data_IF_363536155125
#
_entry.id   IF_363536155125
#
_cell.length_a   1.000
_cell.length_b   1.000
_cell.length_c   1.000
_cell.angle_alpha   90.00
_cell.angle_beta   90.00
_cell.angle_gamma   90.00
#
_symmetry.space_group_name_H-M   'P 1'
#
loop_
_entity.id
_entity.type
_entity.pdbx_description
1 polymer ?
#
# COMPACT_ATOMS: atom_id res chain seq x y z
N UNK A 1 15.42 -45.28 -11.36
CA UNK A 1 15.26 -44.39 -9.94
C UNK A 1 13.75 -44.32 -10.29
N UNK A 2 13.07 -44.66 -8.67
CA UNK A 2 11.69 -44.55 -8.41
C UNK A 2 11.25 -43.18 -8.63
N UNK A 3 10.45 -42.61 -9.14
CA UNK A 3 9.32 -41.23 -8.83
C UNK A 3 9.87 -40.89 -7.65
N UNK A 4 9.29 -41.47 -6.20
CA UNK A 4 9.24 -40.76 -5.34
C UNK A 4 10.45 -40.73 -5.19
N UNK A 5 11.50 -41.34 -5.18
CA UNK A 5 12.90 -41.33 -4.46
C UNK A 5 13.49 -40.04 -5.40
N UNK A 6 13.61 -39.79 -6.90
CA UNK A 6 13.12 -38.45 -7.34
C UNK A 6 12.82 -37.14 -7.24
N UNK A 7 11.18 -37.80 -6.66
CA UNK A 7 10.80 -36.61 -6.14
C UNK A 7 11.20 -35.48 -4.21
N UNK A 8 11.83 -36.79 -3.79
CA UNK A 8 12.16 -36.23 -2.65
C UNK A 8 13.45 -35.90 -2.42
N UNK A 9 14.01 -36.31 -3.22
CA UNK A 9 15.75 -35.80 -3.40
C UNK A 9 15.51 -34.26 -4.70
N UNK A 10 14.52 -34.17 -5.35
CA UNK A 10 14.24 -32.80 -6.03
C UNK A 10 13.71 -31.77 -4.98
N UNK A 11 12.90 -32.05 -4.30
CA UNK A 11 12.02 -31.05 -3.06
C UNK A 11 12.87 -30.58 -2.23
N UNK A 12 14.24 -31.44 -2.13
CA UNK A 12 15.02 -30.69 -1.08
C UNK A 12 15.93 -29.10 -1.75
N UNK A 13 16.08 -29.09 -2.76
CA UNK A 13 16.31 -28.00 -3.54
C UNK A 13 15.37 -27.24 -3.91
N UNK A 14 13.99 -27.78 -4.15
CA UNK A 14 13.35 -26.18 -3.71
C UNK A 14 12.94 -25.52 -2.30
N UNK A 15 13.01 -26.69 -1.96
CA UNK A 15 12.65 -26.08 0.08
C UNK A 15 14.21 -25.81 0.97
N UNK A 16 15.14 -25.92 0.34
CA UNK A 16 16.29 -25.58 1.35
C UNK A 16 16.43 -23.83 2.03
N UNK A 17 15.74 -23.04 1.02
CA UNK A 17 16.12 -21.40 1.55
C UNK A 17 14.64 -21.37 1.55
N UNK A 18 13.19 -22.40 2.44
CA UNK A 18 12.06 -22.09 2.35
C UNK A 18 11.89 -21.53 3.71
N UNK A 19 12.40 -19.99 4.03
CA UNK A 19 12.31 -19.43 5.00
C UNK A 19 10.44 -18.99 5.49
N UNK A 20 10.55 -18.84 6.69
CA UNK A 20 9.04 -18.66 7.60
C UNK A 20 9.13 -17.59 8.45
N UNK A 21 8.22 -16.79 8.35
CA UNK A 21 7.83 -15.77 9.35
C UNK A 21 7.94 -16.76 10.79
N UNK A 22 8.33 -16.28 12.22
CA UNK A 22 8.11 -17.31 13.20
C UNK A 22 6.86 -16.61 13.77
N UNK A 23 5.80 -17.72 14.82
CA UNK A 23 4.97 -17.37 15.70
C UNK A 23 4.96 -16.24 16.21
N UNK A 24 3.96 -15.48 16.70
CA UNK A 24 4.20 -14.01 17.59
C UNK A 24 4.56 -12.90 16.70
N UNK A 25 5.42 -13.07 15.66
CA UNK A 25 5.97 -11.83 14.41
C UNK A 25 5.06 -11.28 14.18
N UNK A 26 4.84 -9.68 14.08
CA UNK A 26 4.16 -9.13 12.94
C UNK A 26 4.26 -9.04 11.70
N UNK A 27 4.15 -9.51 10.55
CA UNK A 27 4.31 -9.10 9.19
C UNK A 27 3.27 -7.79 8.68
N UNK A 28 4.50 -7.48 8.03
CA UNK A 28 3.87 -6.21 7.00
C UNK A 28 4.37 -6.67 5.64
N UNK A 29 4.04 -6.85 4.34
CA UNK A 29 4.06 -7.16 3.12
C UNK A 29 4.18 -6.17 2.82
N UNK A 30 5.51 -5.29 2.30
CA UNK A 30 5.39 -3.92 1.57
C UNK A 30 5.94 -4.13 0.19
N UNK A 31 5.08 -3.42 -0.92
CA UNK A 31 4.72 -3.76 -2.58
C UNK A 31 5.38 -2.87 -3.33
N UNK A 32 6.35 -3.06 -4.17
CA UNK A 32 6.66 -1.12 -4.47
C UNK A 32 6.74 -1.63 -6.50
N UNK A 33 6.09 -0.75 -6.73
CA UNK A 33 6.36 -0.80 -8.64
C UNK A 33 7.46 -0.23 -8.98
N UNK A 34 8.16 -1.96 -9.99
CA UNK A 34 9.07 -1.64 -10.55
C UNK A 34 9.16 -1.08 -12.14
N UNK A 35 10.45 0.14 -11.68
CA UNK A 35 10.26 1.10 -12.99
C UNK A 35 9.09 1.84 -13.20
N UNK A 36 8.13 2.22 -11.92
CA UNK A 36 7.13 2.93 -12.32
C UNK A 36 7.33 4.52 -12.47
N UNK A 37 8.62 4.75 -12.27
CA UNK A 37 8.82 6.27 -12.63
C UNK A 37 8.93 6.62 -14.33
N UNK A 38 9.38 5.54 -14.82
CA UNK A 38 9.46 5.21 -16.72
C UNK A 38 7.71 4.85 -16.97
N UNK A 39 7.00 3.94 -16.41
CA UNK A 39 6.03 3.94 -16.63
C UNK A 39 4.75 4.52 -16.75
N UNK A 40 4.94 5.64 -15.56
CA UNK A 40 3.86 7.02 -15.66
C UNK A 40 4.27 8.00 -16.48
N UNK A 41 5.76 8.43 -16.62
CA UNK A 41 6.11 9.48 -17.42
C UNK A 41 6.09 8.71 -19.02
N UNK A 42 6.53 7.61 -19.64
CA UNK A 42 6.42 7.73 -21.11
C UNK A 42 5.32 6.47 -21.41
N UNK A 43 4.44 6.18 -20.55
CA UNK A 43 3.14 5.35 -21.01
C UNK A 43 2.01 6.07 -19.95
N UNK A 44 1.73 6.21 -19.65
CA UNK A 44 0.65 6.36 -18.91
C UNK A 44 -0.03 8.12 -19.31
N UNK A 45 0.80 8.75 -19.70
CA UNK A 45 0.22 10.22 -19.52
C UNK A 45 -0.48 10.48 -18.78
N UNK A 46 0.41 10.86 -17.21
CA UNK A 46 -0.70 10.88 -16.11
C UNK A 46 -0.26 12.42 -15.58
N UNK A 47 -1.69 12.99 -14.69
CA UNK A 47 -1.03 14.34 -14.69
C UNK A 47 -0.44 14.30 -13.45
N UNK A 48 0.64 15.53 -13.45
CA UNK A 48 1.69 15.70 -12.48
C UNK A 48 1.35 16.83 -11.39
N UNK A 49 1.70 16.68 -9.82
CA UNK A 49 2.21 15.84 -9.47
C UNK A 49 1.67 14.58 -8.99
N UNK A 50 -0.05 14.50 -8.94
CA UNK A 50 -0.76 13.16 -8.82
C UNK A 50 -1.91 13.38 -10.11
N UNK A 51 -2.37 11.92 -10.78
CA UNK A 51 -3.39 11.56 -11.24
C UNK A 51 -4.26 10.54 -10.45
N UNK A 52 -5.33 10.86 -10.14
CA UNK A 52 -6.59 10.54 -9.94
C UNK A 52 -6.69 8.97 -10.16
N UNK A 53 -6.45 8.82 -11.65
CA UNK A 53 -6.68 7.38 -12.08
C UNK A 53 -5.54 6.33 -11.49
N UNK A 54 -4.57 6.54 -11.46
CA UNK A 54 -3.12 6.12 -11.06
C UNK A 54 -3.34 6.01 -9.42
N UNK A 55 -4.32 7.05 -8.65
CA UNK A 55 -4.70 6.71 -7.16
C UNK A 55 -5.55 5.38 -7.08
N UNK A 56 -6.76 5.41 -8.21
CA UNK A 56 -8.05 4.65 -8.05
C UNK A 56 -7.29 3.37 -8.63
N UNK A 57 -6.45 2.93 -9.39
CA UNK A 57 -5.46 1.67 -9.58
C UNK A 57 -5.03 1.21 -8.62
N UNK A 58 -4.50 2.05 -8.15
CA UNK A 58 -3.33 1.67 -6.35
C UNK A 58 -4.23 1.37 -5.62
N UNK A 59 -5.81 2.14 -5.40
CA UNK A 59 -6.52 1.89 -4.29
C UNK A 59 -6.72 0.67 -4.41
N UNK A 60 -7.59 0.03 -5.87
CA UNK A 60 -8.40 -0.88 -6.01
C UNK A 60 -7.57 -2.30 -5.96
N UNK A 61 -6.02 -1.78 -6.34
CA UNK A 61 -4.89 -3.03 -6.14
C UNK A 61 -4.80 -3.42 -4.60
N UNK A 62 -4.63 -2.06 -4.00
CA UNK A 62 -4.71 -2.57 -2.03
C UNK A 62 -6.02 -3.64 -1.71
N UNK A 63 -7.22 -2.87 -2.56
CA UNK A 63 -8.60 -3.14 -1.82
C UNK A 63 -8.05 -4.85 -2.24
N UNK A 64 -8.25 -5.56 -3.29
CA UNK A 64 -7.97 -6.75 -3.81
C UNK A 64 -7.12 -7.98 -3.02
N UNK A 65 -6.21 -6.92 -2.89
CA UNK A 65 -4.96 -7.73 -1.80
C UNK A 65 -5.04 -8.17 -0.58
N UNK A 66 -6.17 -7.21 -0.17
CA UNK A 66 -6.70 -7.37 1.42
C UNK A 66 -7.73 -8.66 1.10
N UNK A 67 -8.06 -8.80 0.16
CA UNK A 67 -10.23 -9.56 -0.34
C UNK A 67 -8.89 -11.30 -1.00
N UNK A 68 -7.74 -11.19 -1.34
CA UNK A 68 -7.15 -12.38 -1.74
C UNK A 68 -6.41 -13.75 -1.25
N UNK A 69 -7.39 -13.88 -0.15
CA UNK A 69 -7.51 -14.66 0.70
C UNK A 69 -6.52 -14.74 1.90
N UNK A 70 -5.69 -13.79 2.33
CA UNK A 70 -5.00 -13.61 3.29
C UNK A 70 -4.96 -12.70 3.67
N UNK A 71 -5.81 -12.93 5.98
CA UNK A 71 -5.75 -11.91 6.67
C UNK A 71 -5.67 -10.91 7.29
N UNK A 72 -5.50 -10.34 6.10
CA UNK A 72 -5.27 -8.97 5.82
C UNK A 72 -6.26 -7.97 6.71
N UNK A 73 -5.47 -6.55 7.90
CA UNK A 73 -6.66 -5.79 9.03
C UNK A 73 -6.16 -4.33 8.27
N UNK A 74 -5.00 -4.48 7.69
CA UNK A 74 -5.06 -2.73 7.22
C UNK A 74 -3.87 -2.54 5.75
N UNK A 75 -4.43 -1.94 5.06
CA UNK A 75 -3.97 -1.87 3.59
C UNK A 75 -3.09 -0.18 3.38
N UNK A 76 -2.73 0.43 3.44
CA UNK A 76 -2.09 1.61 3.02
C UNK A 76 -1.63 1.72 2.01
N UNK A 77 -1.65 2.44 1.05
CA UNK A 77 -0.71 2.91 -0.16
C UNK A 77 -1.01 4.14 -0.76
N UNK A 78 0.69 4.78 -0.99
CA UNK A 78 1.52 6.03 -1.24
C UNK A 78 1.89 6.12 -2.76
N UNK A 79 2.24 6.84 -3.52
CA UNK A 79 2.82 6.88 -4.73
C UNK A 79 2.15 4.94 -5.46
N UNK A 80 3.48 4.75 -5.66
CA UNK A 80 3.83 3.28 -6.26
C UNK A 80 3.91 2.35 -5.41
N UNK A 81 3.72 2.24 -4.15
CA UNK A 81 3.94 1.37 -2.74
C UNK A 81 2.53 1.22 -2.19
N UNK A 82 2.56 0.21 -2.03
CA UNK A 82 1.23 -1.33 -1.06
C UNK A 82 2.26 -1.76 0.32
N UNK A 83 1.19 -1.37 1.89
CA UNK A 83 1.84 -1.63 2.76
C UNK A 83 0.61 -2.52 3.39
N UNK A 84 0.79 -3.86 3.59
CA UNK A 84 -0.01 -4.81 3.69
C UNK A 84 0.09 -5.23 5.61
N UNK A 85 -0.79 -4.87 6.56
CA UNK A 85 -0.17 -5.39 7.90
C UNK A 85 -1.67 -6.25 7.89
N UNK A 86 -0.41 -7.93 8.09
CA UNK A 86 -1.61 -8.86 8.10
C UNK A 86 -1.95 -9.21 9.56
N UNK A 87 -2.98 -10.13 9.77
CA UNK A 87 -3.57 -10.54 10.77
C UNK A 87 -2.67 -11.42 11.80
N UNK A 88 -1.98 -10.81 13.06
CA UNK A 88 -1.03 -11.97 14.10
C UNK A 88 -1.37 -13.09 13.81
N UNK A 89 -2.53 -13.88 13.59
CA UNK A 89 -2.39 -15.20 13.28
C UNK A 89 -2.53 -15.88 11.85
N UNK A 90 -2.51 -14.98 11.13
CA UNK A 90 -2.49 -15.01 9.65
C UNK A 90 -1.46 -16.36 9.42
N UNK A 91 -1.36 -17.81 9.00
CA UNK A 91 -0.97 -19.00 8.84
C UNK A 91 -0.88 -19.39 7.44
N UNK A 92 -0.98 -18.44 6.54
CA UNK A 92 -1.56 -18.72 5.56
C UNK A 92 0.05 -18.96 4.62
N UNK A 93 -0.21 -20.47 4.11
CA UNK A 93 1.28 -21.25 3.25
C UNK A 93 2.25 -21.06 4.31
N UNK A 94 1.70 -21.50 5.60
CA UNK A 94 2.76 -21.53 6.65
C UNK A 94 3.66 -20.52 7.06
N UNK A 95 3.27 -19.39 6.30
CA UNK A 95 3.68 -18.10 6.77
C UNK A 95 5.17 -18.21 5.74
N UNK A 96 5.55 -19.36 4.74
CA UNK A 96 6.47 -19.15 4.15
C UNK A 96 6.96 -18.16 3.13
N UNK A 97 8.33 -17.33 3.35
CA UNK A 97 8.14 -16.03 2.66
C UNK A 97 8.46 -15.85 1.42
N UNK A 98 8.72 -17.39 0.82
CA UNK A 98 8.65 -17.21 -1.00
C UNK A 98 7.02 -17.09 -1.80
N UNK A 99 6.44 -18.17 -0.74
CA UNK A 99 4.82 -18.14 -1.01
C UNK A 99 4.14 -16.27 -0.83
N UNK A 100 4.37 -15.88 0.28
CA UNK A 100 3.75 -14.53 0.31
C UNK A 100 4.19 -13.29 -0.57
N UNK A 101 5.95 -13.00 -0.98
CA UNK A 101 6.05 -12.52 -1.77
C UNK A 101 5.62 -12.96 -2.79
N UNK A 102 6.03 -13.34 -3.63
CA UNK A 102 5.58 -14.37 -5.10
C UNK A 102 3.77 -13.85 -5.56
N UNK A 103 3.30 -14.73 -4.29
CA UNK A 103 1.64 -14.36 -4.74
C UNK A 103 1.09 -13.29 -4.66
N UNK A 104 1.81 -12.07 -3.43
CA UNK A 104 1.47 -11.24 -3.53
C UNK A 104 1.71 -10.51 -4.22
N UNK A 105 3.00 -9.95 -4.90
CA UNK A 105 3.16 -9.90 -5.82
C UNK A 105 2.65 -10.01 -7.15
N UNK A 106 2.38 -11.57 -7.67
CA UNK A 106 1.55 -11.54 -8.97
C UNK A 106 0.51 -10.90 -8.59
N UNK A 107 -0.74 -11.20 -8.12
CA UNK A 107 -1.84 -10.30 -7.58
C UNK A 107 -1.87 -8.83 -7.57
N UNK A 108 -0.94 -8.24 -7.53
CA UNK A 108 -0.69 -6.61 -7.38
C UNK A 108 -0.82 -6.46 -8.68
N UNK A 109 0.41 -6.69 -9.56
CA UNK A 109 0.52 -6.91 -10.89
C UNK A 109 -0.43 -7.06 -11.88
N UNK A 110 -0.80 -8.21 -11.36
CA UNK A 110 -2.38 -8.73 -12.80
C UNK A 110 -3.24 -7.60 -12.38
N UNK A 111 -3.42 -7.22 -11.12
CA UNK A 111 -4.54 -6.49 -11.01
C UNK A 111 -4.61 -4.81 -11.78
N UNK A 112 -3.48 -4.36 -10.58
CA UNK A 112 -2.86 -3.07 -11.37
C UNK A 112 -2.95 -2.96 -13.19
N UNK A 113 -2.42 -4.10 -13.44
CA UNK A 113 -1.56 -4.00 -15.33
C UNK A 113 -2.92 -3.92 -15.84
N UNK A 114 -4.30 -4.68 -15.44
CA UNK A 114 -6.12 -4.27 -15.87
C UNK A 114 -6.05 -3.47 -15.43
N UNK A 115 -6.38 -2.68 -14.58
CA UNK A 115 -6.78 -1.30 -14.20
C UNK A 115 -6.24 -0.31 -15.09
N UNK A 116 -4.88 -0.32 -15.29
CA UNK A 116 -4.47 0.85 -15.96
C UNK A 116 -3.81 0.34 -17.44
N UNK A 117 -4.56 -0.79 -17.92
CA UNK A 117 -4.34 -1.12 -19.07
C UNK A 117 -2.93 -0.88 -19.95
N UNK A 118 -2.19 -0.91 -18.69
CA UNK A 118 -0.57 -1.53 -19.02
C UNK A 118 0.17 -2.05 -18.43
N UNK A 119 1.41 -2.89 -18.76
CA UNK A 119 2.26 -3.67 -17.82
C UNK A 119 2.55 -3.10 -16.77
N UNK A 120 2.06 -2.94 -15.88
CA UNK A 120 2.83 -3.02 -14.38
C UNK A 120 2.93 -4.53 -13.24
N UNK A 121 4.39 -4.11 -12.68
CA UNK A 121 4.91 -5.17 -12.15
C UNK A 121 5.41 -4.71 -10.62
N UNK A 122 5.63 -5.37 -10.00
CA UNK A 122 5.53 -5.30 -8.30
C UNK A 122 6.46 -5.81 -8.02
N UNK A 123 7.42 -5.42 -7.16
CA UNK A 123 8.14 -6.34 -5.97
C UNK A 123 7.13 -6.20 -5.04
N UNK A 124 7.45 -7.66 -3.62
CA UNK A 124 7.37 -7.48 -3.01
C UNK A 124 8.16 -8.00 -2.29
N UNK A 125 8.45 -7.30 -0.36
CA UNK A 125 9.06 -7.95 0.43
C UNK A 125 8.24 -7.48 2.02
N UNK A 126 8.91 -8.76 2.52
CA UNK A 126 7.95 -9.15 3.73
C UNK A 126 8.84 -8.06 4.96
N UNK A 127 8.68 -7.40 5.64
CA UNK A 127 8.75 -6.96 7.23
C UNK A 127 8.65 -7.78 8.25
N UNK A 128 9.84 -8.21 9.15
CA UNK A 128 9.37 -9.19 10.31
C UNK A 128 9.15 -7.89 11.66
N UNK A 129 8.35 -7.83 12.21
CA UNK A 129 7.92 -7.32 13.01
C UNK A 129 7.60 -7.26 14.63
N UNK A 130 9.09 -7.47 15.19
CA UNK A 130 8.68 -8.49 16.57
C UNK A 130 7.74 -7.83 17.43
N UNK A 131 7.52 -6.35 17.78
CA UNK A 131 6.27 -6.15 18.74
C UNK A 131 5.17 -4.65 18.30
N UNK A 132 3.97 -4.54 19.02
CA UNK A 132 3.19 -3.28 18.52
C UNK A 132 3.84 -2.59 18.19
N UNK A 133 4.70 -1.82 19.01
CA UNK A 133 5.64 -0.76 18.50
C UNK A 133 6.17 -0.97 17.16
N UNK A 134 7.09 -1.73 16.82
CA UNK A 134 7.62 -1.52 15.61
C UNK A 134 6.50 -1.68 14.58
N UNK A 135 5.39 -2.28 14.56
CA UNK A 135 4.05 -1.68 13.29
C UNK A 135 3.55 -1.00 13.46
N UNK A 136 3.24 -0.16 15.10
CA UNK A 136 3.21 1.67 14.78
C UNK A 136 4.30 2.80 14.10
N UNK A 137 5.67 2.09 14.77
CA UNK A 137 6.21 2.85 14.04
C UNK A 137 7.03 2.47 12.35
N UNK A 138 6.43 1.57 11.86
CA UNK A 138 6.49 1.17 10.22
C UNK A 138 5.80 2.01 9.63
N UNK A 139 4.16 2.00 10.38
CA UNK A 139 3.14 2.84 9.40
C UNK A 139 3.68 4.29 9.47
N UNK A 140 4.08 4.81 10.70
CA UNK A 140 4.54 6.46 10.89
C UNK A 140 5.69 6.52 10.14
N UNK A 141 6.55 5.62 9.77
CA UNK A 141 7.88 6.05 8.89
C UNK A 141 7.33 5.97 7.24
N UNK A 142 6.00 4.96 7.21
CA UNK A 142 5.89 5.29 5.87
C UNK A 142 4.41 6.67 5.41
N UNK A 143 3.80 6.88 6.20
CA UNK A 143 3.18 8.08 6.07
C UNK A 143 3.70 9.36 6.01
N UNK A 144 4.93 9.28 6.93
CA UNK A 144 5.97 10.40 6.91
C UNK A 144 6.45 10.79 5.68
N UNK A 145 7.03 9.65 5.07
CA UNK A 145 7.70 8.99 3.75
C UNK A 145 6.60 9.98 2.88
N UNK A 146 5.50 9.43 3.03
CA UNK A 146 4.39 9.96 2.07
C UNK A 146 4.56 11.43 1.83
N UNK A 147 4.29 11.97 3.09
CA UNK A 147 4.08 13.79 3.55
C UNK A 147 5.62 14.89 2.65
N UNK A 148 6.51 13.68 2.97
CA UNK A 148 7.76 14.49 2.31
C UNK A 148 7.71 14.75 1.09
N UNK A 149 7.79 13.23 0.36
CA UNK A 149 7.43 13.18 -0.90
C UNK A 149 6.54 14.01 -1.70
N UNK A 150 5.04 13.89 -1.00
CA UNK A 150 4.34 14.84 -1.73
C UNK A 150 4.32 16.24 -1.74
N UNK A 151 5.52 17.02 -0.49
CA UNK A 151 5.51 18.51 -0.20
C UNK A 151 6.60 18.74 -1.02
N UNK A 152 7.87 17.76 -1.27
CA UNK A 152 8.76 17.82 -2.44
C UNK A 152 8.19 17.63 -4.01
N UNK A 153 6.89 16.73 -4.22
CA UNK A 153 6.54 16.69 -5.38
C UNK A 153 5.92 17.49 -6.06
N UNK A 154 4.51 18.30 -5.14
CA UNK A 154 4.05 19.70 -5.49
C UNK A 154 5.47 21.04 -5.76
N UNK A 155 6.19 21.05 -5.11
CA UNK A 155 7.67 22.06 -5.21
C UNK A 155 8.23 21.50 -6.49
N UNK A 156 8.74 20.59 -7.07
CA UNK A 156 9.34 20.32 -8.01
C UNK A 156 8.41 20.87 -8.95
N UNK A 157 7.20 19.96 -9.02
CA UNK A 157 6.46 20.24 -10.29
C UNK A 157 5.37 21.89 -10.58
N UNK A 158 5.54 22.26 -9.31
CA UNK A 158 5.00 24.00 -9.47
C UNK A 158 6.51 24.75 -9.95
N UNK A 159 7.37 24.98 -10.02
CA UNK A 159 9.12 24.92 -10.82
C UNK A 159 9.26 24.38 -11.78
N UNK A 160 8.70 23.47 -12.03
CA UNK A 160 8.77 22.64 -13.28
C UNK A 160 7.36 23.57 -14.49
N UNK A 161 6.60 23.83 -13.63
CA UNK A 161 5.68 24.47 -14.27
C UNK A 161 5.60 26.02 -14.65
N UNK A 162 7.19 26.69 -13.75
CA UNK A 162 7.39 28.23 -13.92
C UNK A 162 8.02 28.37 -14.75
N UNK A 163 8.57 27.10 -15.66
CA UNK A 163 9.94 27.62 -16.81
C UNK A 163 11.17 26.79 -15.71
N UNK A 164 10.68 25.93 -15.08
CA UNK A 164 12.38 25.60 -14.70
C UNK A 164 13.05 24.09 -15.05
N UNK A 165 14.08 24.41 -15.87
CA UNK A 165 14.54 23.06 -16.52
C UNK A 165 14.69 22.03 -15.55
N UNK A 166 14.94 20.39 -15.39
CA UNK A 166 15.14 19.19 -14.72
C UNK A 166 15.65 19.63 -13.51
N UNK A 167 17.57 20.27 -14.36
CA UNK A 167 17.96 20.17 -13.61
C UNK A 167 18.26 21.13 -12.03
N UNK A 168 17.75 22.35 -12.59
CA UNK A 168 17.08 23.70 -12.16
C UNK A 168 16.25 23.31 -10.81
N UNK A 169 15.33 23.29 -11.31
CA UNK A 169 14.06 22.28 -10.05
C UNK A 169 14.63 21.44 -9.12
N UNK A 170 15.48 20.11 -9.28
CA UNK A 170 16.12 19.52 -8.64
C UNK A 170 17.01 20.04 -7.81
N UNK A 171 18.27 21.10 -8.44
CA UNK A 171 18.96 21.50 -7.60
C UNK A 171 18.66 22.33 -6.63
N UNK A 172 17.88 23.15 -7.03
CA UNK A 172 16.77 24.43 -5.70
C UNK A 172 16.04 23.44 -4.76
N UNK A 173 15.82 22.59 -5.32
CA UNK A 173 14.94 21.43 -3.97
C UNK A 173 16.07 20.57 -2.91
N UNK A 174 17.11 21.12 -3.56
CA UNK A 174 18.09 19.84 -2.26
C UNK A 174 18.90 20.63 -1.09
N UNK A 175 18.73 20.16 -0.11
CA UNK A 175 19.05 20.71 0.73
C UNK A 175 17.94 21.63 1.67
N UNK A 176 16.57 22.06 0.77
CA UNK A 176 15.50 22.73 1.47
C UNK A 176 15.06 22.14 2.76
N UNK A 177 14.80 22.77 3.65
CA UNK A 177 13.91 22.62 5.22
C UNK A 177 12.40 22.08 4.39
N UNK A 178 11.71 21.71 5.54
CA UNK A 178 10.08 21.53 4.98
C UNK A 178 9.44 22.93 5.38
N UNK A 179 10.30 23.68 6.11
CA UNK A 179 9.67 25.28 5.99
C UNK A 179 10.09 25.82 4.52
N UNK A 180 10.98 25.73 4.39
CA UNK A 180 11.40 26.54 3.13
C UNK A 180 10.66 26.27 1.94
N UNK A 181 10.10 24.32 1.80
CA UNK A 181 9.17 23.95 0.81
C UNK A 181 7.82 24.36 1.20
N UNK A 182 7.35 24.87 2.07
CA UNK A 182 6.06 25.66 2.50
C UNK A 182 5.91 26.90 1.80
N UNK A 183 6.93 27.68 2.22
CA UNK A 183 7.19 28.74 1.84
C UNK A 183 6.83 29.08 0.27
N UNK A 184 8.00 28.23 -0.14
CA UNK A 184 8.38 28.33 -1.70
C UNK A 184 6.69 28.25 -2.63
N UNK A 185 5.90 26.95 -1.77
CA UNK A 185 4.65 26.96 -2.37
C UNK A 185 3.54 27.78 -1.98
N UNK A 186 3.79 28.41 -0.87
CA UNK A 186 3.28 29.77 -0.81
C UNK A 186 2.74 31.08 -1.63
N UNK A 187 4.16 31.16 -1.71
CA UNK A 187 4.69 32.53 -2.57
C UNK A 187 4.34 31.97 -3.92
N UNK A 188 3.61 30.99 -3.97
CA UNK A 188 3.35 30.93 -5.73
C UNK A 188 2.24 30.48 -5.56
N UNK A 189 1.52 30.86 -4.64
CA UNK A 189 -0.09 30.50 -4.01
C UNK A 189 -0.93 29.19 -4.05
N UNK A 190 -0.03 28.48 -3.55
CA UNK A 190 -0.33 27.14 -3.08
C UNK A 190 0.25 26.67 -1.43
N UNK A 191 -1.15 27.05 -0.85
CA UNK A 191 -1.31 26.12 0.71
C UNK A 191 -1.05 24.78 0.63
N UNK A 192 0.31 23.90 0.83
CA UNK A 192 0.36 22.53 1.19
C UNK A 192 -0.83 22.02 2.08
N UNK A 193 -1.29 22.58 3.30
CA UNK A 193 -2.18 22.35 4.17
C UNK A 193 -3.41 21.76 3.62
N UNK A 194 -4.21 23.02 2.24
CA UNK A 194 -5.20 23.16 1.89
C UNK A 194 -5.50 21.64 0.72
N UNK A 195 -4.50 21.08 0.27
CA UNK A 195 -4.33 20.34 -0.13
C UNK A 195 -4.82 19.06 -0.04
N UNK A 196 -5.77 18.22 -0.98
CA UNK A 196 -6.53 16.60 -0.61
C UNK A 196 -5.41 15.49 0.15
N UNK A 197 -6.02 15.27 1.16
CA UNK A 197 -5.68 14.31 2.37
C UNK A 197 -4.63 13.16 1.72
N UNK A 198 -5.42 12.81 0.56
CA UNK A 198 -4.57 11.30 -0.11
C UNK A 198 -3.40 11.52 -0.80
N UNK A 199 -2.95 12.98 -1.34
CA UNK A 199 -1.41 13.09 -2.00
C UNK A 199 -0.95 13.46 -0.74
N UNK A 200 -1.32 14.37 0.24
CA UNK A 200 -0.26 14.49 1.18
C UNK A 200 0.00 13.05 2.28
N UNK A 201 -0.56 12.23 2.35
CA UNK A 201 -1.01 10.95 3.51
C UNK A 201 -1.14 9.57 3.06
N UNK A 202 -1.60 9.85 1.42
CA UNK A 202 -1.75 8.06 0.97
C UNK A 202 -3.27 7.58 1.44
N UNK A 203 -3.63 6.79 1.14
CA UNK A 203 -4.74 6.17 1.12
C UNK A 203 -4.79 4.81 2.32
N UNK A 204 -5.70 5.06 3.10
CA UNK A 204 -5.27 3.38 4.29
C UNK A 204 -7.06 3.09 3.78
N UNK A 205 -6.41 1.83 3.89
CA UNK A 205 -7.69 0.58 3.76
C UNK A 205 -8.20 -0.05 4.97
N UNK A 206 -9.17 -0.37 5.58
CA UNK A 206 -10.09 -1.21 6.67
C UNK A 206 -11.27 -1.48 6.24
N UNK A 207 -11.44 -2.97 7.02
CA UNK A 207 -12.45 -3.77 7.21
C UNK A 207 -13.81 -2.70 8.17
N UNK A 208 -14.84 -2.85 7.42
CA UNK A 208 -16.11 -2.26 7.99
C UNK A 208 -17.21 -3.30 7.75
N UNK A 209 -18.19 -3.33 8.63
CA UNK A 209 -19.27 -4.22 9.12
C UNK A 209 -20.62 -3.36 8.44
N UNK A 210 -20.91 -3.56 7.63
CA UNK A 210 -22.03 -3.24 7.53
C UNK A 210 -24.04 -4.08 7.18
N UNK A 211 -24.88 -3.18 7.83
CA UNK A 211 -26.09 -4.31 6.98
C UNK A 211 -26.28 -4.47 5.94
N UNK A 212 -26.65 -5.43 5.58
CA UNK A 212 -26.89 -6.11 3.96
C UNK A 212 -28.51 -6.49 4.23
N UNK A 213 -29.27 -5.69 3.56
CA UNK A 213 -30.96 -5.88 3.59
C UNK A 213 -30.88 -7.35 2.67
N UNK A 214 -31.98 -8.51 2.59
CA UNK A 214 -31.94 -9.40 1.89
C UNK A 214 -33.30 -9.93 1.89
N UNK A 215 -33.86 -10.84 1.31
CA UNK A 215 -34.76 -11.42 1.36
C UNK A 215 -34.81 -13.27 0.90
N UNK A 216 -35.40 -13.80 2.17
CA UNK A 216 -35.03 -14.96 2.15
C UNK A 216 -36.25 -15.66 1.21
N UNK A 217 -35.48 -16.52 0.33
CA UNK A 217 -36.13 -16.81 -0.75
C UNK A 217 -37.33 -17.88 -0.79
N UNK A 218 -37.34 -18.35 0.60
CA UNK A 218 -38.32 -19.43 0.59
C UNK A 218 -39.51 -18.89 1.44
N UNK A 219 -39.67 -17.96 2.34
CA UNK A 219 -40.17 -16.95 3.81
C UNK A 219 -41.17 -15.64 2.92
N UNK A 220 -39.66 -15.18 1.78
CA UNK A 220 -40.25 -13.33 1.97
C UNK A 220 -40.09 -12.57 2.65
N UNK A 221 -39.74 -13.23 3.52
CA UNK A 221 -39.38 -11.93 4.81
C UNK A 221 -38.11 -11.46 4.42
N UNK A 222 -37.90 -9.87 4.79
CA UNK A 222 -37.06 -9.28 5.14
C UNK A 222 -35.77 -9.89 6.37
N UNK A 223 -34.36 -10.04 5.36
CA UNK A 223 -33.76 -10.74 6.68
C UNK A 223 -32.31 -9.62 6.76
N UNK A 224 -32.04 -8.78 7.53
CA UNK A 224 -30.34 -8.66 7.83
C UNK A 224 -29.07 -9.39 8.29
N UNK A 225 -28.52 -9.24 7.48
CA UNK A 225 -27.10 -9.90 7.62
C UNK A 225 -26.32 -9.00 7.45
N UNK A 226 -25.49 -9.15 8.70
CA UNK A 226 -24.17 -8.63 8.65
C UNK A 226 -23.15 -8.89 8.13
N UNK A 227 -22.78 -8.64 7.24
CA UNK A 227 -21.41 -8.34 6.33
C UNK A 227 -20.22 -7.22 6.38
N UNK A 228 -18.77 -8.00 6.02
CA UNK A 228 -17.72 -6.99 5.76
C UNK A 228 -17.61 -6.48 4.28
N UNK A 229 -16.57 -5.64 3.96
CA UNK A 229 -15.81 -5.01 3.20
C UNK A 229 -15.11 -4.24 2.85
N UNK A 230 -14.04 -3.77 2.51
CA UNK A 230 -12.74 -3.08 2.48
C UNK A 230 -13.82 -1.66 2.34
N UNK A 231 -13.21 -0.88 3.58
CA UNK A 231 -13.39 0.59 2.72
C UNK A 231 -12.08 1.68 3.00
N UNK A 232 -12.32 2.65 1.82
CA UNK A 232 -11.24 3.96 2.33
C UNK A 232 -11.26 4.49 3.15
N UNK A 233 -10.27 4.86 4.26
CA UNK A 233 -10.54 5.50 5.41
C UNK A 233 -10.63 7.04 4.71
N UNK A 234 -11.54 7.91 5.05
CA UNK A 234 -12.24 9.39 4.58
C UNK A 234 -11.09 10.10 4.83
N UNK A 235 -10.66 10.28 6.32
CA UNK A 235 -9.42 11.13 6.87
C UNK A 235 -8.56 10.35 7.53
N UNK A 236 -7.26 9.65 6.58
CA UNK A 236 -6.30 8.66 7.56
C UNK A 236 -5.43 10.11 8.34
N UNK A 237 -5.61 8.80 9.87
CA UNK A 237 -4.75 9.62 10.84
C UNK A 237 -3.11 9.85 10.54
N UNK A 238 -2.87 10.67 11.53
CA UNK A 238 -1.31 11.06 11.12
C UNK A 238 -0.71 11.39 12.40
N UNK A 239 0.91 10.61 12.35
CA UNK A 239 1.68 11.35 13.99
C UNK A 239 0.97 11.04 15.26
N UNK A 240 0.67 11.09 16.01
CA UNK A 240 -0.11 10.25 17.27
C UNK A 240 -1.23 10.04 17.31
N UNK A 241 -1.68 10.35 16.43
CA UNK A 241 -3.59 9.80 15.90
C UNK A 241 -3.43 8.37 15.20
N UNK A 242 -2.26 8.05 14.10
CA UNK A 242 -1.73 6.73 13.85
C UNK A 242 -1.38 6.27 14.76
N UNK A 243 -0.46 6.14 15.45
CA UNK A 243 0.14 5.68 16.61
C UNK A 243 -0.79 4.81 17.69
N UNK A 244 -2.15 5.75 17.86
CA UNK A 244 -3.23 5.25 18.74
C UNK A 244 -4.30 4.25 17.58
N UNK A 245 -4.40 4.67 16.28
CA UNK A 245 -5.09 3.79 15.19
C UNK A 245 -4.74 2.28 15.32
N UNK A 246 -3.21 2.28 14.52
CA UNK A 246 -3.24 0.87 14.72
C UNK A 246 -3.24 -0.06 15.42
N UNK A 247 -2.96 -0.17 16.59
CA UNK A 247 -2.94 -0.96 18.06
C UNK A 247 -4.21 -1.75 17.96
N UNK A 248 -5.30 -1.46 17.72
CA UNK A 248 -6.73 -2.34 17.76
C UNK A 248 -6.94 -2.65 16.27
N UNK A 249 -6.49 -2.44 14.98
CA UNK A 249 -6.27 -3.52 14.16
C UNK A 249 -5.68 -4.58 14.25
N UNK A 250 -4.76 -4.97 15.32
CA UNK A 250 -3.83 -6.25 15.73
C UNK A 250 -4.84 -6.99 16.47
N UNK A 251 -6.10 -6.69 17.25
CA UNK A 251 -7.06 -7.33 18.07
C UNK A 251 -8.17 -7.43 17.13
N UNK A 252 -8.55 -7.24 15.83
CA UNK A 252 -9.64 -7.19 15.15
C UNK A 252 -9.70 -8.85 14.89
N UNK A 253 -11.33 -9.78 15.20
CA UNK A 253 -11.42 -11.06 14.77
C UNK A 253 -11.78 -10.98 13.36
#
# INVERSE_FOLDING_TARGET
MKFDDLDTRMRLFETAHDHCVLPGIHIVARLDGRGFTKLTKETLELEAPFDVRFRDAMTATTEHLMECGFRIVFGYTQSDEISLLFHPEDAKYNRKLRKLNSVLAGEASAVFSMRMSSVGVFDCRICQLPCTKDVVDYFRWRTEDAHRNALNAHCYWKLRNDGSSVRSATSHLMGMSVAEKNELLFQRGTNFNDLPVWQKRGVGLMWEHYEKKGQNPQTGKETTALRRRVMQIPELPFGDELSMFIPPLLTTD
#
